data_IF_447782021149
#
_entry.id   IF_447782021149
#
_cell.length_a   1.000
_cell.length_b   1.000
_cell.length_c   1.000
_cell.angle_alpha   90.00
_cell.angle_beta   90.00
_cell.angle_gamma   90.00
#
_symmetry.space_group_name_H-M   'P 1'
#
loop_
_entity.id
_entity.type
_entity.pdbx_description
1 polymer ?
#
# COMPACT_ATOMS: atom_id res chain seq x y z
N UNK A 1 -12.49 1.57 -13.34
CA UNK A 1 -11.13 0.19 -13.42
C UNK A 1 -11.49 -0.04 -11.89
N UNK A 2 -10.41 -0.79 -11.20
CA UNK A 2 -10.54 -1.23 -10.18
C UNK A 2 -9.52 -1.79 -9.23
N UNK A 3 -9.47 -2.27 -7.85
CA UNK A 3 -8.48 -2.83 -7.51
C UNK A 3 -8.70 -4.33 -7.94
N UNK A 4 -7.32 -5.27 -8.38
CA UNK A 4 -7.73 -6.49 -8.57
C UNK A 4 -7.54 -7.25 -7.24
N UNK A 5 -6.33 -6.70 -6.67
CA UNK A 5 -6.01 -7.96 -5.49
C UNK A 5 -5.45 -6.34 -4.21
N UNK A 6 -6.02 -7.17 -3.26
CA UNK A 6 -4.78 -6.42 -2.06
C UNK A 6 -4.68 -6.86 -1.33
N UNK A 7 -2.80 -6.79 -0.76
CA UNK A 7 -2.12 -7.57 0.03
C UNK A 7 -1.76 -6.81 1.11
N UNK A 8 -1.60 -7.56 2.21
CA UNK A 8 -1.55 -7.24 3.79
C UNK A 8 -0.41 -7.71 4.49
N UNK A 9 0.52 -6.64 4.60
CA UNK A 9 1.85 -6.95 5.40
C UNK A 9 1.84 -6.32 6.61
N UNK A 10 2.06 -7.00 7.98
CA UNK A 10 1.75 -7.39 9.16
C UNK A 10 3.28 -6.65 10.01
N UNK A 11 4.37 -6.44 9.14
CA UNK A 11 5.66 -6.30 9.45
C UNK A 11 6.83 -7.47 9.22
N UNK A 12 7.88 -7.67 8.67
CA UNK A 12 8.78 -8.65 9.27
C UNK A 12 10.14 -8.26 9.26
N UNK A 13 11.20 -9.38 9.54
CA UNK A 13 12.57 -9.04 10.34
C UNK A 13 13.41 -7.78 8.43
N UNK A 14 12.51 -7.91 7.34
CA UNK A 14 13.31 -7.47 6.39
C UNK A 14 12.49 -6.09 5.77
N UNK A 15 11.55 -6.11 6.34
CA UNK A 15 10.39 -4.85 6.03
C UNK A 15 9.84 -4.77 7.66
N UNK A 16 9.97 -3.98 8.39
CA UNK A 16 9.26 -3.75 9.72
C UNK A 16 7.64 -3.27 9.55
N UNK A 17 7.93 -2.02 9.32
CA UNK A 17 6.97 -1.20 8.89
C UNK A 17 5.92 -1.92 8.08
N UNK A 18 4.59 -2.16 9.05
CA UNK A 18 3.46 -2.58 8.65
C UNK A 18 2.45 -1.94 7.16
N UNK A 19 2.24 -2.46 6.41
CA UNK A 19 1.66 -1.86 5.23
C UNK A 19 0.54 -2.37 4.50
N UNK A 20 -0.23 -1.69 3.41
CA UNK A 20 -1.29 -2.45 2.75
C UNK A 20 -0.89 -2.18 1.23
N UNK A 21 -1.13 -2.93 0.16
CA UNK A 21 -0.59 -2.62 -1.15
C UNK A 21 -2.12 -2.90 -2.12
N UNK A 22 -2.26 -2.21 -3.40
CA UNK A 22 -3.48 -2.28 -3.59
C UNK A 22 -2.94 -2.31 -5.13
N UNK A 23 -3.14 -3.64 -6.01
CA UNK A 23 -2.77 -4.21 -7.44
C UNK A 23 -3.58 -3.46 -8.25
N UNK A 24 -3.84 -2.41 -8.50
CA UNK A 24 -4.66 -1.83 -9.68
C UNK A 24 -4.71 -2.79 -11.30
N UNK A 25 -5.90 -2.54 -12.09
CA UNK A 25 -6.16 -3.27 -12.78
C UNK A 25 -5.57 -2.95 -14.14
N UNK A 26 -5.77 -1.79 -14.41
CA UNK A 26 -4.58 -0.79 -15.32
C UNK A 26 -2.96 -1.57 -15.37
N UNK A 27 -2.44 -1.71 -16.41
CA UNK A 27 -1.31 -2.41 -16.65
C UNK A 27 -1.08 -3.46 -16.40
N UNK A 28 -1.51 -4.28 -15.21
CA UNK A 28 -1.58 -5.55 -15.13
C UNK A 28 -0.09 -6.34 -16.01
N UNK A 29 -0.85 -6.53 -17.18
CA UNK A 29 -0.12 -6.79 -17.97
C UNK A 29 1.72 -6.75 -18.00
N UNK A 30 1.66 -5.62 -17.22
CA UNK A 30 3.53 -5.19 -17.28
C UNK A 30 4.14 -6.23 -16.06
N UNK A 31 3.25 -6.72 -15.05
CA UNK A 31 3.79 -7.77 -14.16
C UNK A 31 4.01 -9.27 -14.30
N UNK A 32 4.79 -9.04 -15.69
CA UNK A 32 5.40 -10.79 -16.41
C UNK A 32 6.49 -11.18 -15.10
N UNK A 33 6.71 -12.32 -15.45
CA UNK A 33 7.70 -12.76 -13.92
C UNK A 33 7.98 -14.42 -14.01
N UNK A 34 8.67 -14.84 -13.20
CA UNK A 34 9.01 -16.17 -12.51
C UNK A 34 7.56 -16.81 -12.34
N UNK A 35 6.68 -16.08 -12.33
CA UNK A 35 5.28 -16.84 -11.88
C UNK A 35 4.65 -16.49 -12.69
N UNK A 36 3.52 -17.46 -13.23
CA UNK A 36 2.79 -17.25 -14.54
C UNK A 36 1.70 -16.10 -13.96
N UNK A 37 1.56 -16.03 -12.94
CA UNK A 37 0.28 -14.96 -12.28
C UNK A 37 0.67 -13.73 -12.10
N UNK A 38 -0.29 -12.68 -12.76
CA UNK A 38 0.26 -11.47 -12.49
C UNK A 38 0.66 -10.64 -10.99
N UNK A 39 -0.40 -11.19 -10.22
CA UNK A 39 -1.07 -11.12 -8.93
C UNK A 39 0.27 -11.00 -8.29
N UNK A 40 0.36 -12.73 -8.31
CA UNK A 40 1.76 -13.02 -7.65
C UNK A 40 3.40 -11.97 -7.94
N UNK A 41 3.42 -11.67 -9.01
CA UNK A 41 4.76 -10.49 -9.71
C UNK A 41 4.45 -9.75 -9.18
N UNK A 42 3.43 -8.85 -9.41
CA UNK A 42 2.91 -7.08 -8.23
C UNK A 42 3.41 -7.28 -7.16
N UNK A 43 3.00 -8.83 -6.32
CA UNK A 43 4.18 -8.73 -4.93
C UNK A 43 5.48 -8.96 -4.68
N UNK A 44 5.89 -9.70 -6.06
CA UNK A 44 7.27 -9.77 -5.83
C UNK A 44 7.97 -8.72 -5.87
N UNK A 45 7.23 -7.61 -7.06
CA UNK A 45 7.85 -6.44 -7.67
C UNK A 45 7.63 -5.38 -6.46
N UNK A 46 6.73 -5.45 -5.40
CA UNK A 46 6.66 -4.53 -4.30
C UNK A 46 7.57 -4.77 -3.34
N UNK A 47 7.63 -6.36 -3.56
CA UNK A 47 8.81 -6.54 -1.86
C UNK A 47 10.30 -6.23 -2.37
N UNK A 48 10.66 -6.40 -3.58
CA UNK A 48 12.01 -6.50 -4.08
C UNK A 48 12.13 -4.63 -3.99
N UNK A 49 11.07 -4.14 -4.79
CA UNK A 49 11.09 -2.29 -4.47
C UNK A 49 11.16 -2.06 -2.89
N UNK A 50 10.42 -2.59 -1.61
CA UNK A 50 10.20 -1.66 -0.63
C UNK A 50 11.72 -2.37 0.05
N UNK A 51 12.37 -3.61 -0.43
CA UNK A 51 13.94 -4.18 0.32
C UNK A 51 14.61 -2.86 0.40
N UNK A 52 14.51 -2.59 -1.31
CA UNK A 52 15.77 -1.28 -1.25
C UNK A 52 16.38 -0.04 -0.32
N UNK A 53 14.51 0.34 0.03
CA UNK A 53 14.42 1.47 1.08
C UNK A 53 13.68 0.92 2.44
N UNK A 54 14.32 -0.24 2.95
CA UNK A 54 14.00 -0.87 3.97
C UNK A 54 14.13 0.11 5.30
N UNK A 55 15.31 0.69 5.47
CA UNK A 55 15.31 1.70 6.55
C UNK A 55 14.46 2.85 6.60
N UNK A 56 14.61 3.37 5.10
CA UNK A 56 14.07 4.66 5.50
C UNK A 56 11.95 4.45 5.85
N UNK A 57 11.55 3.23 5.28
CA UNK A 57 10.29 2.95 5.85
C UNK A 57 10.48 2.58 7.18
N UNK A 58 11.57 1.94 8.26
CA UNK A 58 11.13 2.34 9.31
C UNK A 58 11.16 3.52 9.95
N UNK A 59 11.24 4.75 9.58
CA UNK A 59 10.17 5.89 10.02
C UNK A 59 9.12 6.57 9.87
N UNK A 60 8.64 5.52 9.04
CA UNK A 60 7.09 5.45 9.11
C UNK A 60 6.25 4.08 10.05
N UNK A 61 4.92 4.43 10.43
CA UNK A 61 4.53 3.63 11.17
C UNK A 61 3.44 3.02 10.08
N UNK A 62 2.77 3.61 9.24
CA UNK A 62 2.47 2.42 8.02
C UNK A 62 2.40 3.07 6.69
N UNK A 63 2.75 2.25 5.95
CA UNK A 63 2.71 2.64 4.37
C UNK A 63 1.30 1.67 3.25
N UNK A 64 0.89 2.76 2.48
CA UNK A 64 -0.23 2.14 1.65
C UNK A 64 0.77 2.23 0.19
N UNK A 65 0.71 0.99 -0.75
CA UNK A 65 1.19 1.36 -1.77
C UNK A 65 0.02 0.78 -2.93
N UNK A 66 0.08 1.37 -4.13
CA UNK A 66 -0.60 1.18 -4.92
C UNK A 66 0.09 1.07 -6.28
N UNK A 67 0.03 -0.54 -6.55
CA UNK A 67 0.29 -1.29 -7.81
C UNK A 67 0.13 -0.79 -9.23
N UNK A 68 0.85 -0.31 -9.99
CA UNK A 68 -0.11 -0.39 -11.51
C UNK A 68 0.81 -0.01 -12.71
N UNK A 69 0.34 -0.28 -14.21
CA UNK A 69 1.37 -0.06 -14.92
C UNK A 69 1.01 0.85 -16.02
N UNK A 70 2.29 1.27 -16.73
CA UNK A 70 2.32 2.17 -17.96
C UNK A 70 3.36 2.14 -18.96
N UNK A 71 3.13 2.10 -19.82
CA UNK A 71 4.16 1.35 -20.96
C UNK A 71 5.26 0.86 -20.99
N UNK A 72 4.87 -0.51 -20.59
CA UNK A 72 5.79 -1.43 -20.07
C UNK A 72 6.76 -1.17 -18.83
N UNK A 73 5.91 -0.38 -18.08
CA UNK A 73 7.29 -0.17 -16.58
C UNK A 73 6.18 -0.45 -15.50
N UNK A 74 7.02 -0.95 -14.41
CA UNK A 74 5.88 -1.73 -13.32
C UNK A 74 5.97 -0.18 -12.54
N UNK A 75 5.01 0.19 -11.79
CA UNK A 75 4.92 1.27 -10.92
C UNK A 75 4.07 1.09 -9.47
N UNK A 76 4.79 1.79 -8.64
CA UNK A 76 3.97 1.82 -7.37
C UNK A 76 4.28 3.53 -6.34
N UNK A 77 2.66 3.47 -6.55
CA UNK A 77 2.69 4.72 -5.85
C UNK A 77 2.58 4.40 -4.07
N UNK A 78 3.81 5.11 -3.69
CA UNK A 78 3.77 4.76 -2.41
C UNK A 78 3.45 5.96 -1.38
N UNK A 79 2.38 5.72 -0.57
CA UNK A 79 1.98 6.86 0.39
C UNK A 79 2.38 6.34 2.00
N UNK A 80 3.07 7.14 2.73
CA UNK A 80 3.87 6.28 3.87
C UNK A 80 3.18 7.69 4.93
N UNK A 81 2.91 7.26 6.02
CA UNK A 81 2.27 7.49 7.27
C UNK A 81 3.00 8.08 8.49
N UNK A 82 3.53 8.87 8.53
CA UNK A 82 4.13 10.00 8.88
C UNK A 82 3.40 10.98 10.41
N UNK A 83 3.97 10.83 11.56
CA UNK A 83 3.45 11.67 12.29
C UNK A 83 2.19 11.53 13.46
N UNK A 84 2.52 10.27 13.90
CA UNK A 84 1.73 10.21 15.26
C UNK A 84 2.52 10.53 16.28
N UNK A 85 2.15 12.18 16.37
CA UNK A 85 3.22 12.59 17.46
C UNK A 85 2.27 11.98 18.69
N UNK A 86 2.92 10.94 19.18
CA UNK A 86 2.89 10.17 20.56
C UNK A 86 3.25 10.57 21.93
N UNK A 87 3.50 12.31 21.48
CA UNK A 87 3.74 12.74 22.70
C UNK A 87 2.23 14.12 23.30
N UNK A 88 1.72 14.10 21.56
CA UNK A 88 0.19 14.76 21.74
C UNK A 88 -0.71 13.63 23.03
N UNK A 89 -0.34 12.61 22.77
CA UNK A 89 -1.44 11.47 23.92
C UNK A 89 -3.06 11.34 22.88
N UNK A 90 -2.90 12.18 21.82
CA UNK A 90 -4.53 12.37 21.46
C UNK A 90 -4.65 11.05 21.17
N UNK A 91 -6.40 10.26 21.30
CA UNK A 91 -6.74 9.25 21.07
C UNK A 91 -6.79 9.01 19.63
N UNK A 92 -6.09 7.40 19.02
CA UNK A 92 -5.75 7.15 17.71
C UNK A 92 -6.92 7.84 16.92
N UNK A 93 -7.86 7.94 16.60
CA UNK A 93 -9.39 8.14 15.58
C UNK A 93 -8.89 10.05 15.76
N UNK A 94 -8.16 10.35 16.67
CA UNK A 94 -8.05 11.68 16.39
C UNK A 94 -6.37 12.38 15.92
N UNK A 95 -5.82 11.85 15.60
CA UNK A 95 -4.18 11.99 15.27
C UNK A 95 -4.71 12.26 13.79
N UNK A 96 -3.54 12.99 13.03
CA UNK A 96 -3.93 13.75 11.77
C UNK A 96 -2.62 13.19 10.90
N UNK A 97 -2.17 11.88 10.25
CA UNK A 97 -0.74 11.25 10.33
C UNK A 97 -0.59 12.61 8.90
N UNK A 98 0.75 12.93 8.86
CA UNK A 98 1.25 13.40 7.49
C UNK A 98 1.25 12.34 6.91
N UNK A 99 1.27 13.18 5.16
CA UNK A 99 1.27 11.26 3.94
C UNK A 99 2.64 12.41 3.61
N UNK A 100 3.66 11.80 3.04
CA UNK A 100 4.61 11.54 2.20
C UNK A 100 3.94 10.93 1.03
N UNK A 101 4.82 11.22 -0.05
CA UNK A 101 4.18 10.24 -1.35
C UNK A 101 5.46 9.79 -2.25
N UNK A 102 6.07 8.94 -2.57
CA UNK A 102 6.99 8.60 -2.93
C UNK A 102 5.82 8.02 -4.83
N UNK A 103 6.80 8.02 -5.68
CA UNK A 103 6.99 6.39 -6.94
C UNK A 103 8.03 6.09 -7.26
N UNK A 104 7.88 4.78 -7.16
CA UNK A 104 9.02 3.71 -7.23
C UNK A 104 8.73 3.56 -8.73
N UNK A 105 8.76 3.64 -10.17
CA UNK A 105 9.39 2.83 -11.23
C UNK A 105 10.33 2.22 -11.45
N UNK A 106 10.07 0.94 -12.06
CA UNK A 106 10.77 -0.38 -11.97
C UNK A 106 11.86 -0.28 -10.99
N UNK A 107 11.42 -0.03 -9.96
CA UNK A 107 12.55 -0.50 -8.43
C UNK A 107 13.35 0.98 -8.45
N UNK A 108 13.38 1.98 -8.72
CA UNK A 108 13.89 3.48 -8.53
C UNK A 108 12.73 4.54 -8.07
N UNK A 109 13.12 4.90 -6.97
CA UNK A 109 12.45 5.61 -6.18
C UNK A 109 12.55 7.13 -6.61
N UNK A 110 11.60 7.44 -6.69
CA UNK A 110 11.52 9.18 -7.15
C UNK A 110 10.27 9.71 -6.24
N UNK A 111 10.40 11.29 -5.34
CA UNK A 111 9.48 12.17 -5.05
C UNK A 111 8.14 12.45 -5.47
N UNK A 112 7.46 11.82 -5.05
CA UNK A 112 5.96 11.68 -6.21
C UNK A 112 4.91 13.12 -5.12
N UNK A 113 4.79 13.45 -6.25
CA UNK A 113 3.47 15.03 -6.08
C UNK A 113 2.42 14.73 -6.54
N UNK A 114 1.33 13.12 -7.40
CA UNK A 114 0.61 12.90 -7.99
C UNK A 114 0.35 11.85 -7.78
N UNK A 115 -1.19 11.04 -7.69
CA UNK A 115 -1.76 10.15 -7.57
C UNK A 115 -2.73 9.69 -8.25
N UNK A 116 -3.23 8.62 -8.83
CA UNK A 116 -4.53 8.30 -9.80
C UNK A 116 -5.19 9.03 -8.67
N UNK A 117 -6.53 8.93 -9.51
CA UNK A 117 -8.12 9.09 -9.16
C UNK A 117 -8.55 8.16 -8.39
N UNK A 118 -8.04 6.84 -8.50
CA UNK A 118 -8.61 5.60 -7.83
C UNK A 118 -7.76 5.53 -6.33
N UNK A 119 -6.50 5.67 -6.82
CA UNK A 119 -5.17 6.10 -5.60
C UNK A 119 -5.86 7.07 -4.62
N UNK A 120 -6.36 8.23 -4.83
CA UNK A 120 -6.81 9.11 -4.35
C UNK A 120 -7.98 8.87 -3.24
N UNK A 121 -8.79 7.57 -4.00
CA UNK A 121 -10.35 6.89 -3.23
C UNK A 121 -9.64 6.36 -2.18
N UNK A 122 -8.85 5.80 -2.83
CA UNK A 122 -8.45 4.56 -1.55
C UNK A 122 -7.68 4.85 -0.79
N UNK A 123 -6.43 6.46 -0.61
CA UNK A 123 -6.15 7.03 0.36
C UNK A 123 -7.19 7.67 1.16
N UNK A 124 -8.43 7.80 0.73
CA UNK A 124 -9.37 8.45 1.25
C UNK A 124 -10.15 7.24 2.20
N UNK A 125 -10.52 6.41 1.67
CA UNK A 125 -11.13 5.19 2.37
C UNK A 125 -9.76 4.23 3.91
N UNK A 126 -8.74 4.52 3.22
CA UNK A 126 -7.89 4.35 4.46
C UNK A 126 -7.71 4.83 5.50
N UNK A 127 -8.21 6.47 4.94
CA UNK A 127 -7.91 7.69 6.39
C UNK A 127 -9.48 7.42 6.56
N UNK A 128 -10.77 7.40 6.34
CA UNK A 128 -12.10 6.70 7.06
C UNK A 128 -12.03 5.54 7.94
N UNK A 129 -11.57 4.75 7.38
CA UNK A 129 -11.04 3.53 8.33
C UNK A 129 -10.50 3.52 9.46
N UNK A 130 -9.05 4.32 9.46
CA UNK A 130 -8.18 4.78 10.50
C UNK A 130 -9.18 5.34 11.37
N UNK A 131 -10.07 6.39 11.00
CA UNK A 131 -10.83 7.05 11.88
C UNK A 131 -11.71 6.28 12.98
N UNK A 132 -12.15 5.34 12.53
CA UNK A 132 -13.23 3.94 12.78
C UNK A 132 -12.67 2.78 13.61
N UNK A 133 -11.81 2.75 13.37
CA UNK A 133 -10.35 1.64 14.27
C UNK A 133 -10.61 2.64 15.45
N UNK A 134 -10.26 1.43 16.78
CA UNK A 134 -9.75 1.62 18.64
C UNK A 134 -8.35 2.11 18.21
N UNK A 135 -7.72 1.34 17.28
CA UNK A 135 -6.04 1.52 17.19
C UNK A 135 -5.34 0.96 15.93
N UNK A 136 -4.02 1.38 16.14
CA UNK A 136 -3.13 1.24 14.62
C UNK A 136 -3.29 -0.19 14.95
N UNK A 137 -3.37 -1.10 15.48
CA UNK A 137 -3.42 -2.73 15.78
C UNK A 137 -4.60 -3.19 14.64
N UNK A 138 -5.43 -2.66 15.46
CA UNK A 138 -7.03 -3.09 14.33
C UNK A 138 -7.13 -2.64 13.22
N UNK A 139 -6.30 -1.17 12.48
CA UNK A 139 -6.03 -0.54 11.37
C UNK A 139 -4.92 -1.34 10.42
N UNK A 140 -4.08 -1.76 11.35
CA UNK A 140 -3.45 -2.89 10.70
C UNK A 140 -3.94 -4.40 10.18
N UNK A 141 -4.31 -4.77 10.95
CA UNK A 141 -5.28 -5.84 10.85
C UNK A 141 -6.59 -6.42 9.68
N UNK A 142 -7.23 -5.31 9.89
CA UNK A 142 -8.63 -4.86 9.24
C UNK A 142 -8.70 -3.97 8.13
N UNK A 143 -8.99 -4.63 6.89
CA UNK A 143 -8.95 -3.43 5.38
C UNK A 143 -10.23 -2.76 5.82
N UNK A 144 -9.77 -1.35 4.93
CA UNK A 144 -11.45 -0.70 5.04
C UNK A 144 -11.92 -1.26 3.87
N UNK A 145 -13.54 -1.03 3.91
CA UNK A 145 -14.16 -1.17 2.65
C UNK A 145 -13.78 0.44 1.36
N UNK A 146 -13.55 -0.37 0.28
CA UNK A 146 -13.15 0.46 -1.28
C UNK A 146 -14.53 0.40 -1.76
N UNK A 147 -15.38 -0.27 -1.53
CA UNK A 147 -17.11 0.18 -2.20
C UNK A 147 -16.92 -0.66 -3.64
N UNK A 148 -17.02 -0.17 -4.92
CA UNK A 148 -16.83 -0.26 -6.01
C UNK A 148 -15.03 -0.76 -6.67
N UNK A 149 -14.42 0.23 -5.88
CA UNK A 149 -13.02 -0.11 -6.00
C UNK A 149 -12.94 -1.93 -5.52
N UNK A 150 -13.96 -2.71 -4.57
CA UNK A 150 -12.84 -4.03 -4.04
C UNK A 150 -12.76 -4.79 -5.10
N UNK A 151 -11.39 -5.30 -4.65
CA UNK A 151 -11.62 -6.85 -5.79
C UNK A 151 -12.77 -7.77 -5.78
N UNK A 152 -13.48 -7.90 -7.39
CA UNK A 152 -14.27 -8.48 -7.73
C UNK A 152 -14.31 -10.49 -7.35
N UNK A 153 -12.85 -10.20 -6.81
CA UNK A 153 -12.78 -12.25 -6.55
C UNK A 153 -12.01 -11.84 -5.03
N UNK A 154 -13.00 -12.65 -4.03
CA UNK A 154 -12.64 -12.81 -2.81
C UNK A 154 -11.68 -13.37 -2.49
N UNK A 155 -11.03 -14.30 -3.15
CA UNK A 155 -9.94 -14.83 -3.26
C UNK A 155 -8.67 -13.88 -2.97
N UNK A 156 -8.39 -12.71 -3.50
CA UNK A 156 -7.74 -11.59 -4.19
C UNK A 156 -7.68 -10.13 -2.77
N UNK A 157 -8.95 -10.65 -1.77
CA UNK A 157 -9.04 -9.55 -0.83
C UNK A 157 -8.08 -9.28 0.61
N UNK A 158 -7.48 -10.22 0.49
CA UNK A 158 -7.04 -10.43 1.98
C UNK A 158 -5.48 -11.25 2.00
N UNK A 159 -4.52 -11.10 0.44
CA UNK A 159 -3.36 -11.52 0.33
C UNK A 159 -2.42 -11.51 1.22
N UNK A 160 -1.47 -12.16 1.98
CA UNK A 160 -0.37 -12.00 2.62
C UNK A 160 0.89 -11.46 1.82
N UNK A 161 1.49 -10.37 1.70
CA UNK A 161 2.74 -9.99 1.17
C UNK A 161 3.76 -11.19 2.33
N UNK A 162 4.16 -12.14 1.20
CA UNK A 162 5.04 -12.84 1.88
C UNK A 162 6.48 -12.94 2.11
N UNK A 163 7.40 -12.88 2.49
CA UNK A 163 8.87 -12.83 2.84
C UNK A 163 9.33 -13.82 1.60
#
# INVERSE_FOLDING_TARGET
MGIMARYVHVGTPELETPGRLYLHTSGLNVFTGRDSSPIKNAALYAREALAQDAEGLKEFMFFIGILWGERSRRIMDLMRYNGFDLEEQKPWQEINPDVNISIITDGVWTPGNLLCEEGLIVLGREGEHRRRTASLEEFIRTPPNLGPLEPKNQEYMGLRLQA
#
